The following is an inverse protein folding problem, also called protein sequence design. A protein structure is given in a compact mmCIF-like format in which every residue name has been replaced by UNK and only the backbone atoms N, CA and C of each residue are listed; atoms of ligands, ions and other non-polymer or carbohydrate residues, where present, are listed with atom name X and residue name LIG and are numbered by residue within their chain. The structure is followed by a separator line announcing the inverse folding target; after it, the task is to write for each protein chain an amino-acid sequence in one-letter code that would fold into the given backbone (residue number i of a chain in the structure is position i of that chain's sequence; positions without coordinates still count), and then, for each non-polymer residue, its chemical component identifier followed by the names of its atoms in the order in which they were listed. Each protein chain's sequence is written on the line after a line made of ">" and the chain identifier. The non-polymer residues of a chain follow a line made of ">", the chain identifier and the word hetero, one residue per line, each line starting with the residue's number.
data_IF_378830449674
#
_entry.id   IF_378830449674
#
_cell.length_a   1.000
_cell.length_b   1.000
_cell.length_c   1.000
_cell.angle_alpha   90.00
_cell.angle_beta   90.00
_cell.angle_gamma   90.00
#
_symmetry.space_group_name_H-M   'P 1'
#
loop_
_entity.id
_entity.type
_entity.pdbx_description
1 polymer ?
#
# COMPACT_ATOMS: atom_id res chain seq x y z
N UNK A 1 20.58 -8.77 0.30
CA UNK A 1 19.78 -9.49 1.83
C UNK A 1 18.27 -8.39 1.91
N UNK A 2 17.15 -9.16 0.74
CA UNK A 2 15.82 -8.37 1.14
C UNK A 2 14.81 -9.28 0.35
N UNK A 3 14.53 -10.30 0.64
CA UNK A 3 13.31 -11.38 0.95
C UNK A 3 12.44 -11.19 0.17
N UNK A 4 12.56 -11.94 -0.74
CA UNK A 4 11.01 -12.92 -1.69
C UNK A 4 10.25 -13.44 -0.40
N UNK A 5 9.06 -12.93 -0.55
CA UNK A 5 8.16 -13.38 0.47
C UNK A 5 6.36 -13.58 -0.91
N UNK A 6 7.24 -14.99 -1.17
CA UNK A 6 5.35 -15.36 -1.88
C UNK A 6 4.87 -15.63 -0.40
N UNK A 7 3.49 -15.45 -0.77
CA UNK A 7 2.08 -16.54 -0.48
C UNK A 7 2.03 -16.61 1.70
N UNK A 8 0.81 -15.85 2.02
CA UNK A 8 -0.01 -16.24 2.74
C UNK A 8 -0.45 -15.77 4.11
N UNK A 9 -0.94 -14.39 3.89
CA UNK A 9 -2.16 -14.02 4.53
C UNK A 9 -2.66 -13.05 3.64
N UNK A 10 -3.62 -12.76 2.49
CA UNK A 10 -4.96 -12.21 2.12
C UNK A 10 -5.50 -11.96 3.20
N UNK A 11 -5.38 -10.26 3.83
CA UNK A 11 -6.57 -9.94 4.60
C UNK A 11 -7.75 -9.49 3.38
N UNK A 12 -9.13 -9.80 3.93
CA UNK A 12 -10.31 -9.47 3.05
C UNK A 12 -10.85 -9.09 1.89
N UNK A 13 -9.91 -8.59 0.94
CA UNK A 13 -9.75 -7.81 -1.01
C UNK A 13 -8.33 -8.26 -1.22
N UNK A 14 -7.70 -9.02 -1.16
CA UNK A 14 -6.57 -9.41 -1.95
C UNK A 14 -5.23 -8.56 -1.43
N UNK A 15 -5.19 -7.85 -0.42
CA UNK A 15 -4.62 -6.46 -0.49
C UNK A 15 -3.23 -7.78 0.65
N UNK A 16 -2.38 -7.71 0.82
CA UNK A 16 -1.35 -7.74 2.20
C UNK A 16 -1.10 -7.06 3.27
N UNK A 17 -1.17 -7.13 4.39
CA UNK A 17 -1.19 -6.80 5.61
C UNK A 17 -0.32 -4.82 5.18
N UNK A 18 0.79 -5.26 4.90
CA UNK A 18 1.72 -4.27 4.75
C UNK A 18 0.92 -3.00 3.69
N UNK A 19 0.39 -3.55 2.66
CA UNK A 19 -0.36 -2.62 1.75
C UNK A 19 -1.60 -2.13 1.89
N UNK A 20 -2.66 -2.40 3.12
CA UNK A 20 -3.33 -2.52 3.88
C UNK A 20 -3.21 -0.96 4.38
N UNK A 21 -1.97 -0.91 5.46
CA UNK A 21 -1.34 -0.43 6.20
C UNK A 21 -0.91 0.74 4.83
N UNK A 22 0.11 0.80 4.47
CA UNK A 22 0.39 2.04 2.98
C UNK A 22 -0.70 2.59 2.26
N UNK A 23 -1.99 1.99 2.61
CA UNK A 23 -3.63 2.40 2.06
C UNK A 23 -4.16 3.50 2.70
N UNK A 24 -3.74 3.04 4.26
CA UNK A 24 -4.68 3.76 5.08
C UNK A 24 -3.94 4.93 5.60
N UNK A 25 -2.23 4.58 5.53
CA UNK A 25 -1.71 5.97 5.78
C UNK A 25 -1.45 6.67 4.75
N UNK A 26 -2.05 6.69 3.38
CA UNK A 26 -2.37 7.69 2.45
C UNK A 26 -3.43 8.05 2.58
N UNK A 27 -4.68 7.52 3.04
CA UNK A 27 -5.79 8.05 3.15
C UNK A 27 -6.00 9.41 4.77
N UNK A 28 -4.86 8.97 5.40
CA UNK A 28 -4.21 10.11 6.05
C UNK A 28 -4.09 11.11 5.70
N UNK A 29 -3.61 11.33 4.49
CA UNK A 29 -3.06 12.49 3.61
C UNK A 29 -1.23 12.33 3.62
N UNK A 30 -0.70 11.01 4.20
CA UNK A 30 0.57 11.10 4.35
C UNK A 30 1.21 11.25 2.82
N UNK A 31 2.49 11.63 2.84
CA UNK A 31 3.38 11.27 1.57
C UNK A 31 4.19 10.24 1.90
N UNK A 32 4.75 9.67 0.87
CA UNK A 32 5.53 8.28 0.93
C UNK A 32 6.61 8.44 1.97
N UNK A 33 7.62 9.77 1.72
CA UNK A 33 8.61 10.06 3.32
C UNK A 33 7.72 9.88 4.63
N UNK A 34 6.96 10.60 4.70
CA UNK A 34 6.17 10.78 6.61
C UNK A 34 5.44 9.54 6.55
N UNK A 35 5.38 8.23 5.23
CA UNK A 35 4.86 6.84 5.51
C UNK A 35 6.08 5.72 5.94
N UNK A 36 7.33 6.47 5.12
CA UNK A 36 8.50 5.51 5.11
C UNK A 36 9.12 5.62 6.71
N UNK A 37 9.23 7.00 7.29
CA UNK A 37 9.43 7.28 8.65
C UNK A 37 8.59 6.84 9.65
N UNK A 38 7.19 6.98 9.53
CA UNK A 38 6.45 5.95 10.35
C UNK A 38 6.39 4.42 10.66
N UNK A 39 6.94 3.82 9.26
CA UNK A 39 6.88 2.28 9.19
C UNK A 39 8.08 1.64 9.59
N UNK A 40 9.34 2.74 9.89
CA UNK A 40 10.75 2.74 9.70
C UNK A 40 11.18 2.09 8.56
N UNK A 41 10.88 1.96 7.10
CA UNK A 41 11.05 1.40 6.07
C UNK A 41 11.65 2.46 4.93
N UNK A 42 12.28 1.83 4.03
CA UNK A 42 12.90 2.65 3.08
C UNK A 42 11.40 3.30 2.38
N UNK A 43 11.89 4.49 1.63
CA UNK A 43 10.68 5.28 1.15
C UNK A 43 10.38 4.09 -0.61
N UNK A 44 11.86 3.49 -0.82
CA UNK A 44 11.01 2.62 -1.95
C UNK A 44 10.48 1.66 -1.67
N UNK A 45 10.17 0.83 -0.55
CA UNK A 45 9.46 -0.21 -0.16
C UNK A 45 8.27 0.24 0.03
N UNK A 46 7.82 1.74 0.25
CA UNK A 46 6.35 2.69 0.65
C UNK A 46 5.60 2.41 -1.08
N UNK A 47 7.13 2.94 -2.05
CA UNK A 47 6.70 3.14 -3.86
C UNK A 47 6.31 1.63 -3.79
N UNK A 48 7.11 0.76 -3.69
CA UNK A 48 6.90 -0.52 -3.83
C UNK A 48 5.51 -1.52 -3.63
N UNK A 49 5.14 -1.11 -2.49
CA UNK A 49 3.52 -1.10 -1.64
C UNK A 49 2.27 -0.66 -2.29
N UNK A 50 2.70 0.56 -2.76
CA UNK A 50 1.85 1.99 -3.93
C UNK A 50 1.81 0.76 -4.70
N UNK A 51 2.79 0.87 -5.36
CA UNK A 51 2.14 -0.31 -6.90
C UNK A 51 2.06 -1.28 -7.03
N UNK A 52 2.31 -1.93 -5.98
CA UNK A 52 1.33 -3.73 -5.81
C UNK A 52 0.21 -3.18 -5.67
N UNK A 53 -0.36 -2.33 -4.42
CA UNK A 53 -1.74 -1.84 -4.22
C UNK A 53 -2.66 -1.71 -5.31
N UNK A 54 -1.69 -0.47 -6.29
CA UNK A 54 -2.70 -0.08 -7.78
C UNK A 54 -2.90 -1.32 -8.63
N UNK A 55 -1.61 -2.12 -8.63
CA UNK A 55 -2.19 -3.48 -9.79
C UNK A 55 -3.22 -4.68 -9.47
N UNK A 56 -2.96 -4.10 -8.38
CA UNK A 56 -4.14 -5.31 -7.57
C UNK A 56 -5.37 -4.57 -7.85
N UNK A 57 -5.44 -3.03 -7.42
CA UNK A 57 -6.70 -2.79 -7.41
C UNK A 57 -7.08 -2.50 -8.87
N UNK A 58 -6.70 -2.41 -9.76
CA UNK A 58 -6.62 -1.96 -10.89
C UNK A 58 -6.37 -0.61 -11.33
N UNK A 59 -6.12 0.43 -10.59
CA UNK A 59 -5.83 2.00 -10.11
C UNK A 59 -4.54 2.10 -10.96
N UNK A 60 -4.34 3.14 -11.75
CA UNK A 60 -3.64 4.03 -12.23
C UNK A 60 -2.73 5.04 -11.28
N UNK A 61 -3.81 5.29 -10.47
CA UNK A 61 -3.10 6.48 -9.48
C UNK A 61 -3.22 6.69 -8.31
N UNK A 62 -2.49 7.29 -7.37
CA UNK A 62 -2.65 6.85 -5.64
C UNK A 62 -3.76 7.82 -5.14
N UNK A 63 -4.21 8.60 -6.13
CA UNK A 63 -5.84 9.46 -5.59
C UNK A 63 -6.91 8.56 -6.25
N UNK A 64 -6.78 7.49 -7.31
CA UNK A 64 -7.57 6.81 -7.64
C UNK A 64 -7.90 5.45 -6.68
N UNK A 65 -6.61 4.97 -6.40
CA UNK A 65 -6.50 4.16 -5.13
C UNK A 65 -7.40 4.56 -4.26
N UNK A 66 -7.23 5.42 -3.41
CA UNK A 66 -7.46 6.44 -2.09
C UNK A 66 -8.90 6.37 -2.33
N UNK A 67 -9.90 6.75 -3.63
CA UNK A 67 -10.90 6.93 -3.48
C UNK A 67 -11.60 5.47 -4.29
N UNK A 68 -10.72 4.79 -4.76
CA UNK A 68 -11.33 3.36 -4.80
C UNK A 68 -11.01 2.69 -3.40
N UNK A 69 -10.79 2.25 -2.37
CA UNK A 69 -10.70 1.87 -1.06
C UNK A 69 -11.52 2.47 -0.20
N UNK A 70 -11.98 3.99 -0.14
CA UNK A 70 -13.32 4.92 0.40
C UNK A 70 -14.78 4.04 -0.23
N UNK A 71 -14.71 3.67 -1.24
CA UNK A 71 -15.63 3.33 -2.51
C UNK A 71 -16.40 1.21 -1.63
N UNK A 72 -14.63 1.30 -1.03
CA UNK A 72 -15.44 -0.60 -1.11
C UNK A 72 -15.08 -0.81 0.09
N UNK A 73 -14.60 -0.24 1.13
CA UNK A 73 -15.17 -0.06 2.63
C UNK A 73 -15.61 1.11 3.15
#
# INVERSE_FOLDING_TARGET
>A
MVLEASSGVMTEKGFTPAETTVVQLLLEGLSNRAIASRLVISIRTVESHISNALDKSGCRSRLELSMWWLRTH
#
